data_IF_298650617305
#
_entry.id   IF_298650617305
#
_cell.length_a   1.000
_cell.length_b   1.000
_cell.length_c   1.000
_cell.angle_alpha   90.00
_cell.angle_beta   90.00
_cell.angle_gamma   90.00
#
_symmetry.space_group_name_H-M   'P 1'
#
loop_
_entity.id
_entity.type
_entity.pdbx_description
1 polymer ?
#
# COMPACT_ATOMS: atom_id res chain seq x y z
N UNK A 1 4.84 -18.77 38.25
CA UNK A 1 4.04 -19.36 36.61
C UNK A 1 3.03 -18.21 36.31
N UNK A 2 3.85 -17.89 35.63
CA UNK A 2 3.26 -16.45 34.84
C UNK A 2 2.03 -17.05 33.08
N UNK A 3 0.67 -16.70 34.10
CA UNK A 3 -0.21 -17.25 32.82
C UNK A 3 -0.15 -16.52 31.95
N UNK A 4 0.18 -16.49 30.77
CA UNK A 4 -0.21 -16.01 29.44
C UNK A 4 -1.65 -16.07 28.96
N UNK A 5 -1.85 -14.91 29.61
CA UNK A 5 -2.93 -14.20 28.93
C UNK A 5 -3.61 -14.50 27.55
N UNK A 6 -2.78 -13.80 26.65
CA UNK A 6 -2.66 -14.02 25.35
C UNK A 6 -3.44 -14.95 24.58
N UNK A 7 -2.97 -16.33 25.50
CA UNK A 7 -3.00 -16.87 24.36
C UNK A 7 -4.57 -17.91 24.79
N UNK A 8 -5.67 -17.44 25.85
CA UNK A 8 -6.27 -18.00 26.11
C UNK A 8 -7.29 -17.99 25.09
N UNK A 9 -8.46 -18.98 25.36
CA UNK A 9 -9.87 -19.29 24.47
C UNK A 9 -10.11 -17.53 23.91
N UNK A 10 -10.78 -17.40 24.90
CA UNK A 10 -11.35 -16.15 25.00
C UNK A 10 -10.70 -15.01 24.16
N UNK A 11 -9.33 -14.55 24.85
CA UNK A 11 -8.15 -13.96 23.85
C UNK A 11 -8.34 -14.21 22.11
N UNK A 12 -8.32 -15.67 22.03
CA UNK A 12 -8.61 -16.09 20.50
C UNK A 12 -9.79 -15.68 19.78
N UNK A 13 -10.75 -15.91 20.69
CA UNK A 13 -12.38 -15.54 20.39
C UNK A 13 -12.65 -13.75 20.20
N UNK A 14 -11.76 -13.45 20.89
CA UNK A 14 -11.95 -12.00 20.86
C UNK A 14 -11.10 -11.35 19.73
N UNK A 15 -9.96 -11.65 19.77
CA UNK A 15 -9.04 -11.32 18.16
C UNK A 15 -9.86 -11.60 17.01
N UNK A 16 -10.08 -13.30 16.88
CA UNK A 16 -11.12 -13.09 15.51
C UNK A 16 -11.82 -12.45 15.06
N UNK A 17 -12.53 -12.02 15.84
CA UNK A 17 -13.75 -11.41 16.07
C UNK A 17 -13.49 -9.77 15.70
N UNK A 18 -12.59 -9.30 16.33
CA UNK A 18 -12.08 -7.92 15.88
C UNK A 18 -11.21 -8.07 14.60
N UNK A 19 -10.59 -9.08 13.98
CA UNK A 19 -9.64 -9.37 12.85
C UNK A 19 -10.89 -9.49 11.28
N UNK A 20 -11.76 -10.15 11.62
CA UNK A 20 -13.12 -10.66 10.61
C UNK A 20 -14.00 -8.77 10.70
N UNK A 21 -14.12 -7.76 11.57
CA UNK A 21 -14.90 -6.39 11.67
C UNK A 21 -13.77 -5.57 11.02
N UNK A 22 -12.41 -5.79 10.99
CA UNK A 22 -11.28 -5.32 10.72
C UNK A 22 -11.09 -5.46 9.07
N UNK A 23 -11.62 -6.70 8.56
CA UNK A 23 -11.19 -7.52 7.04
C UNK A 23 -12.52 -6.85 6.70
N UNK A 24 -13.64 -6.74 7.05
CA UNK A 24 -14.82 -5.87 6.66
C UNK A 24 -14.82 -4.85 6.58
N UNK A 25 -14.16 -4.08 7.33
CA UNK A 25 -14.03 -2.58 7.19
C UNK A 25 -12.78 -2.05 6.22
N UNK A 26 -11.88 -2.94 5.54
CA UNK A 26 -10.97 -2.91 4.66
C UNK A 26 -11.54 -3.17 3.61
N UNK A 27 -12.36 -4.26 3.36
CA UNK A 27 -12.75 -4.74 2.03
C UNK A 27 -14.19 -3.46 1.75
N UNK A 28 -14.43 -2.73 3.01
CA UNK A 28 -15.57 -1.63 2.03
C UNK A 28 -14.87 -0.15 1.60
N UNK A 29 -13.45 -0.16 2.44
CA UNK A 29 -12.82 0.92 2.12
C UNK A 29 -12.10 0.52 0.35
N UNK A 30 -12.24 -0.55 0.30
CA UNK A 30 -11.89 -1.33 -1.35
C UNK A 30 -9.87 -1.50 -1.25
N UNK A 31 -9.93 -2.23 -0.19
CA UNK A 31 -8.73 -2.34 0.38
C UNK A 31 -8.25 -3.81 0.23
N UNK A 32 -6.91 -4.40 -0.46
CA UNK A 32 -6.55 -5.70 -0.42
C UNK A 32 -5.71 -5.89 0.86
N UNK A 33 -5.20 -7.51 0.71
CA UNK A 33 -4.55 -7.87 2.53
C UNK A 33 -3.26 -7.66 2.29
N UNK A 34 -2.62 -7.26 0.83
CA UNK A 34 -1.40 -6.60 1.10
C UNK A 34 -0.87 -4.72 1.40
N UNK A 35 -2.34 -4.36 1.14
CA UNK A 35 -2.28 -3.09 1.99
C UNK A 35 -2.28 -2.89 3.27
N UNK A 36 -3.01 -3.92 3.98
CA UNK A 36 -2.70 -4.26 5.26
C UNK A 36 -1.52 -4.77 6.00
N UNK A 37 -1.18 -5.40 5.44
CA UNK A 37 0.65 -6.15 6.27
C UNK A 37 1.65 -4.84 6.96
N UNK A 38 1.99 -5.20 8.03
CA UNK A 38 3.33 -3.99 8.72
C UNK A 38 4.26 -5.62 8.88
N UNK A 39 5.14 -5.49 8.31
CA UNK A 39 6.54 -4.56 9.38
C UNK A 39 7.24 -3.38 7.94
N UNK A 40 7.06 -1.90 8.15
CA UNK A 40 8.27 -0.95 7.90
C UNK A 40 7.98 0.08 6.88
N UNK A 41 7.02 -0.16 6.04
CA UNK A 41 6.97 0.08 4.87
C UNK A 41 6.65 1.98 4.85
N UNK A 42 5.58 2.59 5.14
CA UNK A 42 5.39 3.94 4.56
C UNK A 42 4.30 4.70 5.53
N UNK A 43 4.25 6.00 5.63
CA UNK A 43 3.41 6.86 6.06
C UNK A 43 1.86 6.33 5.97
N UNK A 44 1.69 5.96 4.08
CA UNK A 44 0.35 5.59 4.33
C UNK A 44 -0.06 4.21 4.06
N UNK A 45 0.96 3.72 5.04
CA UNK A 45 0.30 2.55 5.59
C UNK A 45 -0.24 2.18 6.48
N UNK A 46 0.42 3.15 7.32
CA UNK A 46 0.08 3.74 9.31
C UNK A 46 -1.40 4.09 8.72
N UNK A 47 -1.40 5.31 7.68
CA UNK A 47 -2.76 5.84 7.56
C UNK A 47 -4.01 5.19 7.02
N UNK A 48 -3.56 3.58 6.43
CA UNK A 48 -4.75 2.63 5.79
C UNK A 48 -4.97 2.28 6.79
N UNK A 49 -4.30 1.60 7.73
CA UNK A 49 -4.65 1.31 9.08
C UNK A 49 -5.48 2.34 10.02
N UNK A 50 -4.96 2.97 10.22
CA UNK A 50 -5.81 4.18 10.98
C UNK A 50 -7.33 4.17 10.53
N UNK A 51 -7.37 4.72 8.85
CA UNK A 51 -8.89 4.75 7.90
C UNK A 51 -9.66 3.22 8.35
N UNK A 52 -8.89 2.07 8.09
CA UNK A 52 -9.66 0.84 8.53
C UNK A 52 -10.04 0.65 9.86
N UNK A 53 -9.16 1.10 11.03
CA UNK A 53 -9.64 1.26 12.09
C UNK A 53 -10.64 1.92 12.44
N UNK A 54 -10.88 3.43 12.09
CA UNK A 54 -11.83 4.35 12.34
C UNK A 54 -13.24 3.80 11.93
N UNK A 55 -13.35 3.40 10.53
CA UNK A 55 -13.95 2.49 9.56
C UNK A 55 -15.05 1.19 10.49
N UNK A 56 -14.03 0.68 11.28
CA UNK A 56 -14.22 -0.26 12.01
C UNK A 56 -14.69 0.02 13.38
N UNK A 57 -15.08 1.36 13.62
CA UNK A 57 -15.71 1.82 14.96
C UNK A 57 -14.76 1.42 16.25
N UNK A 58 -13.51 1.25 16.46
CA UNK A 58 -12.20 0.71 17.13
C UNK A 58 -12.17 2.28 17.75
N UNK A 59 -12.00 2.54 18.82
CA UNK A 59 -11.15 3.41 19.88
C UNK A 59 -9.73 3.17 19.73
N UNK A 60 -9.30 1.83 20.08
CA UNK A 60 -7.37 1.71 20.11
C UNK A 60 -7.53 0.95 19.21
N UNK A 61 -6.13 0.89 18.69
CA UNK A 61 -5.16 0.48 18.30
C UNK A 61 -5.35 -0.76 18.32
N UNK A 62 -5.54 -1.54 17.29
CA UNK A 62 -5.55 -3.55 17.55
C UNK A 62 -4.19 -3.86 17.50
N UNK A 63 -3.98 -4.87 18.60
CA UNK A 63 -2.52 -5.45 18.49
C UNK A 63 -1.99 -6.05 17.07
N UNK A 64 -0.50 -5.67 16.70
CA UNK A 64 -0.28 -6.61 15.43
C UNK A 64 -0.55 -7.60 15.24
N UNK A 65 -0.74 -8.81 15.88
CA UNK A 65 -1.39 -10.38 15.90
C UNK A 65 -2.96 -10.07 15.15
N UNK A 66 -3.71 -9.26 15.85
CA UNK A 66 -5.02 -8.58 15.19
C UNK A 66 -4.82 -8.39 13.65
N UNK A 67 -3.70 -7.52 13.37
CA UNK A 67 -4.04 -7.28 12.15
C UNK A 67 -3.26 -8.04 11.20
N UNK A 68 -2.55 -8.96 11.80
CA UNK A 68 -2.08 -10.51 10.90
C UNK A 68 -3.19 -11.02 10.98
N UNK A 69 -4.02 -11.47 11.55
CA UNK A 69 -5.55 -12.16 11.70
C UNK A 69 -6.20 -11.72 10.55
N UNK A 70 -6.49 -10.20 10.93
CA UNK A 70 -7.34 -9.74 9.57
C UNK A 70 -6.59 -9.67 8.35
N UNK A 71 -5.80 -9.28 8.37
CA UNK A 71 -4.74 -9.63 6.67
C UNK A 71 -5.21 -11.47 6.40
N UNK A 72 -4.97 -12.27 6.99
CA UNK A 72 -5.54 -13.33 6.54
C UNK A 72 -6.95 -13.85 6.39
N UNK A 73 -8.13 -12.98 7.48
CA UNK A 73 -9.60 -13.19 6.74
C UNK A 73 -9.51 -12.23 5.76
N UNK A 74 -9.07 -11.48 5.32
CA UNK A 74 -9.35 -10.33 4.24
C UNK A 74 -9.01 -11.30 3.01
N UNK A 75 -7.87 -11.76 3.02
CA UNK A 75 -7.21 -12.63 1.53
C UNK A 75 -8.58 -13.67 1.70
N UNK A 76 -8.98 -14.45 2.37
CA UNK A 76 -9.88 -15.36 2.35
C UNK A 76 -11.08 -15.38 1.86
N UNK A 77 -11.49 -13.99 2.61
CA UNK A 77 -12.86 -13.22 1.78
C UNK A 77 -12.51 -12.57 0.53
N UNK A 78 -11.76 -12.18 0.03
CA UNK A 78 -11.12 -12.02 -1.43
C UNK A 78 -11.11 -13.01 -2.25
N UNK A 79 -10.56 -14.21 -2.13
CA UNK A 79 -10.72 -15.74 -2.43
C UNK A 79 -12.07 -16.38 -3.04
N UNK A 80 -12.94 -15.64 -1.80
CA UNK A 80 -14.32 -16.88 -1.97
C UNK A 80 -15.10 -15.57 -2.83
N UNK A 81 -15.11 -14.61 -3.17
CA UNK A 81 -15.74 -13.80 -4.82
C UNK A 81 -15.57 -14.32 -5.75
N UNK A 82 -17.02 -14.67 -6.44
CA UNK A 82 -17.05 -14.54 -7.77
C UNK A 82 -15.94 -13.84 -8.80
N UNK A 83 -15.37 -15.09 -9.50
CA UNK A 83 -14.37 -14.68 -11.05
C UNK A 83 -13.02 -13.94 -10.35
N UNK A 84 -12.98 -14.77 -9.21
CA UNK A 84 -11.66 -14.31 -8.48
C UNK A 84 -10.41 -15.49 -8.57
N UNK A 85 -9.54 -15.06 -8.93
CA UNK A 85 -7.95 -15.84 -9.24
C UNK A 85 -7.23 -15.28 -8.88
N UNK A 86 -5.63 -16.14 -8.51
CA UNK A 86 -4.59 -15.34 -8.09
C UNK A 86 -3.64 -14.57 -9.67
N UNK A 87 -3.12 -13.20 -8.69
CA UNK A 87 -2.25 -12.79 -10.24
C UNK A 87 -1.00 -13.71 -10.23
N UNK A 88 -0.56 -13.49 -11.70
CA UNK A 88 0.35 -14.55 -11.70
C UNK A 88 1.50 -13.84 -11.01
N UNK A 89 1.52 -12.87 -10.74
CA UNK A 89 2.77 -12.22 -10.42
C UNK A 89 2.80 -12.29 -8.97
N UNK A 90 2.16 -10.99 -8.31
CA UNK A 90 2.07 -11.47 -6.33
C UNK A 90 1.15 -12.34 -5.91
N UNK A 91 0.66 -13.32 -6.54
CA UNK A 91 0.05 -14.49 -5.82
C UNK A 91 -1.48 -13.47 -5.06
N UNK A 92 -1.91 -12.48 -4.85
CA UNK A 92 -2.88 -11.83 -4.69
C UNK A 92 -4.53 -12.47 -4.93
N UNK A 93 -5.06 -12.31 -4.56
CA UNK A 93 -6.59 -12.25 -5.33
C UNK A 93 -6.61 -10.92 -6.14
N UNK A 94 -7.55 -11.27 -7.53
CA UNK A 94 -7.73 -10.23 -8.06
C UNK A 94 -8.84 -10.93 -9.15
N UNK A 95 -9.64 -9.87 -9.42
CA UNK A 95 -10.98 -10.45 -10.04
C UNK A 95 -10.63 -10.24 -12.24
N UNK A 96 -10.76 -10.98 -12.68
CA UNK A 96 -10.16 -11.40 -13.89
C UNK A 96 -11.42 -11.23 -15.60
N UNK A 97 -11.40 -10.22 -15.17
CA UNK A 97 -12.86 -9.29 -16.54
C UNK A 97 -12.34 -9.44 -18.23
N UNK A 98 -12.82 -9.59 -19.22
CA UNK A 98 -13.04 -9.02 -20.40
C UNK A 98 -12.91 -7.88 -20.51
N UNK A 99 -12.35 -7.29 -21.42
CA UNK A 99 -12.53 -5.79 -21.75
C UNK A 99 -13.44 -6.25 -23.35
N UNK A 100 -14.43 -4.85 -23.78
CA UNK A 100 -14.89 -4.37 -24.67
C UNK A 100 -14.38 -4.83 -26.12
N UNK A 101 -12.66 -5.03 -26.26
CA UNK A 101 -11.66 -5.09 -27.28
C UNK A 101 -11.14 -7.01 -27.01
N UNK A 102 -11.78 -7.39 -25.93
CA UNK A 102 -11.87 -9.09 -26.34
C UNK A 102 -10.86 -9.61 -25.18
N UNK A 103 -9.87 -8.78 -24.54
CA UNK A 103 -8.78 -8.35 -24.05
C UNK A 103 -8.91 -8.87 -22.20
N UNK A 104 -8.12 -9.60 -21.93
CA UNK A 104 -8.07 -9.86 -20.18
C UNK A 104 -7.52 -9.19 -19.83
N UNK A 105 -7.81 -8.32 -18.47
CA UNK A 105 -7.71 -7.83 -17.54
C UNK A 105 -7.87 -7.97 -16.13
N UNK A 106 -6.93 -7.54 -15.10
CA UNK A 106 -7.26 -7.97 -13.46
C UNK A 106 -7.04 -6.88 -12.92
N UNK A 107 -8.62 -6.90 -11.99
CA UNK A 107 -8.72 -5.54 -10.81
C UNK A 107 -8.57 -6.11 -9.95
N UNK A 108 -8.44 -5.04 -9.00
CA UNK A 108 -8.80 -5.10 -7.69
C UNK A 108 -10.00 -6.37 -7.29
N UNK A 109 -10.05 -6.62 -6.30
CA UNK A 109 -11.42 -7.55 -5.85
C UNK A 109 -12.64 -6.62 -5.43
N UNK A 110 -12.07 -5.85 -4.71
CA UNK A 110 -13.14 -4.47 -3.76
C UNK A 110 -12.94 -3.17 -4.73
N UNK A 111 -14.17 -2.94 -4.92
CA UNK A 111 -14.60 -1.37 -5.51
C UNK A 111 -13.79 -0.71 -4.62
N UNK A 112 -12.85 0.57 -5.28
CA UNK A 112 -12.44 1.60 -4.49
C UNK A 112 -12.34 2.64 -5.28
N UNK A 113 -12.71 3.54 -4.14
CA UNK A 113 -13.07 5.64 -4.40
C UNK A 113 -12.08 5.72 -5.95
N UNK A 114 -10.73 5.67 -5.85
CA UNK A 114 -10.14 5.73 -6.74
C UNK A 114 -10.35 4.71 -7.96
N UNK A 115 -10.75 4.35 -7.91
CA UNK A 115 -11.47 3.15 -9.03
C UNK A 115 -11.55 3.67 -10.24
N UNK A 116 -11.15 3.43 -11.75
CA UNK A 116 -11.86 4.07 -13.00
C UNK A 116 -12.54 2.83 -13.95
N UNK A 117 -12.37 1.38 -13.30
CA UNK A 117 -13.09 0.60 -14.51
C UNK A 117 -14.06 -0.05 -13.98
N UNK A 118 -15.18 -0.30 -14.59
CA UNK A 118 -16.82 -0.15 -14.32
C UNK A 118 -16.73 -2.09 -15.24
N UNK A 119 -17.15 -3.19 -14.45
CA UNK A 119 -17.29 -4.20 -14.84
C UNK A 119 -18.78 -4.08 -14.95
N UNK A 120 -19.59 -4.62 -15.60
CA UNK A 120 -21.01 -4.29 -16.31
C UNK A 120 -21.34 -5.90 -17.10
N UNK A 121 -22.58 -6.11 -17.28
CA UNK A 121 -22.82 -6.99 -18.15
C UNK A 121 -23.26 -7.05 -19.58
N UNK A 122 -22.65 -7.48 -20.15
CA UNK A 122 -23.10 -7.72 -21.90
C UNK A 122 -23.32 -9.09 -22.26
N UNK A 123 -24.54 -9.15 -22.72
CA UNK A 123 -24.89 -10.54 -23.49
C UNK A 123 -24.63 -11.52 -22.47
N UNK A 124 -25.01 -11.70 -20.97
CA UNK A 124 -24.59 -12.60 -20.05
C UNK A 124 -22.91 -12.72 -19.73
N UNK A 125 -22.45 -11.71 -20.29
CA UNK A 125 -20.93 -11.88 -19.84
C UNK A 125 -20.14 -10.83 -19.35
N UNK A 126 -19.07 -10.62 -18.05
CA UNK A 126 -19.02 -9.33 -17.66
C UNK A 126 -18.23 -8.63 -18.66
N UNK A 127 -18.19 -7.40 -19.21
CA UNK A 127 -17.37 -6.85 -19.62
C UNK A 127 -16.34 -5.70 -19.03
N UNK A 128 -14.95 -5.47 -18.82
CA UNK A 128 -14.69 -4.11 -18.22
C UNK A 128 -14.86 -2.77 -19.18
N UNK A 129 -15.52 -1.75 -18.76
CA UNK A 129 -15.42 -0.66 -19.45
C UNK A 129 -14.38 0.34 -18.38
N UNK A 130 -13.50 1.23 -19.64
CA UNK A 130 -12.82 2.51 -19.08
C UNK A 130 -13.62 3.61 -18.96
N UNK A 131 -13.60 4.24 -17.35
CA UNK A 131 -14.45 5.51 -17.67
C UNK A 131 -12.94 6.68 -17.75
N UNK A 132 -12.95 7.22 -19.10
CA UNK A 132 -11.62 8.27 -19.28
C UNK A 132 -12.44 9.67 -18.66
N UNK A 133 -11.48 10.63 -18.54
CA UNK A 133 -12.05 11.76 -17.83
C UNK A 133 -13.10 12.83 -18.54
N UNK A 134 -13.37 12.51 -19.63
CA UNK A 134 -15.09 12.75 -20.29
C UNK A 134 -15.70 12.19 -20.25
N UNK A 135 -16.24 10.69 -19.86
CA UNK A 135 -17.08 9.69 -19.33
C UNK A 135 -17.59 10.15 -18.00
N UNK A 136 -18.85 9.64 -17.85
CA UNK A 136 -19.47 10.22 -16.86
C UNK A 136 -19.63 8.59 -15.75
N UNK A 137 -18.97 8.34 -14.95
CA UNK A 137 -19.31 7.06 -14.16
C UNK A 137 -20.49 7.09 -13.73
N UNK A 138 -20.79 5.78 -13.70
CA UNK A 138 -22.47 5.67 -13.58
C UNK A 138 -22.45 6.03 -12.15
N UNK A 139 -24.06 6.70 -11.78
CA UNK A 139 -23.67 7.19 -10.53
C UNK A 139 -23.44 6.26 -9.17
N UNK A 140 -24.28 5.32 -9.22
CA UNK A 140 -24.26 3.97 -8.58
C UNK A 140 -23.71 3.09 -8.63
N UNK A 141 -22.61 3.06 -9.60
CA UNK A 141 -22.04 1.44 -9.99
C UNK A 141 -20.58 1.36 -9.48
N UNK A 142 -20.27 0.59 -8.54
CA UNK A 142 -18.71 0.06 -7.77
C UNK A 142 -17.69 0.33 -8.89
N UNK A 143 -16.74 1.49 -8.65
CA UNK A 143 -15.77 1.37 -9.76
C UNK A 143 -14.21 0.31 -9.18
N UNK A 144 -13.68 -0.01 -9.92
CA UNK A 144 -12.41 -0.71 -9.37
C UNK A 144 -11.18 -0.20 -10.07
N UNK A 145 -10.61 -0.75 -9.31
CA UNK A 145 -8.88 -0.06 -9.83
C UNK A 145 -8.17 -1.15 -10.41
N UNK A 146 -7.60 -1.03 -12.02
CA UNK A 146 -6.84 -2.21 -12.33
C UNK A 146 -5.32 -2.74 -11.06
N UNK A 147 -5.53 -3.72 -11.26
CA UNK A 147 -4.52 -4.31 -10.38
C UNK A 147 -2.93 -3.92 -10.88
N UNK A 148 -3.03 -3.52 -11.87
CA UNK A 148 -1.34 -3.12 -11.98
C UNK A 148 -1.12 -1.60 -11.12
N UNK A 149 -1.99 -1.31 -10.75
CA UNK A 149 -1.58 -0.02 -10.33
C UNK A 149 -1.72 -0.01 -8.76
N UNK A 150 -2.12 -1.41 -8.05
CA UNK A 150 -2.21 -1.50 -6.85
C UNK A 150 -1.28 -2.66 -6.71
N UNK A 151 -0.98 -3.27 -7.43
CA UNK A 151 -0.04 -4.84 -7.47
C UNK A 151 1.50 -4.36 -6.65
N UNK A 152 1.73 -5.20 -5.40
CA UNK A 152 2.74 -4.85 -4.62
C UNK A 152 4.08 -5.08 -5.22
N UNK A 153 4.57 -5.97 -6.25
CA UNK A 153 5.21 -6.45 -7.28
C UNK A 153 5.39 -6.05 -8.75
N UNK A 154 4.77 -4.96 -8.75
CA UNK A 154 4.37 -4.32 -10.56
C UNK A 154 6.19 -3.65 -10.31
N UNK A 155 6.49 -3.82 -11.59
CA UNK A 155 7.37 -2.87 -12.09
C UNK A 155 8.02 -1.60 -11.20
N UNK A 156 6.83 -0.55 -11.12
CA UNK A 156 6.90 0.67 -10.54
C UNK A 156 6.39 0.78 -8.88
N UNK A 157 6.10 -0.40 -8.71
CA UNK A 157 5.79 -0.47 -6.75
C UNK A 157 6.59 0.12 -6.12
N UNK A 158 7.85 -0.37 -6.10
CA UNK A 158 8.97 0.44 -5.35
C UNK A 158 9.10 1.89 -5.60
N UNK A 159 8.81 2.28 -6.68
CA UNK A 159 8.97 3.85 -7.14
C UNK A 159 7.47 4.44 -6.04
N UNK A 160 6.20 4.01 -6.64
CA UNK A 160 5.19 4.29 -5.86
C UNK A 160 5.12 4.43 -4.02
N UNK A 161 5.69 3.58 -3.99
CA UNK A 161 6.49 3.54 -2.18
C UNK A 161 6.72 3.80 -1.91
N UNK A 162 8.36 4.68 -2.78
CA UNK A 162 9.01 5.41 -2.08
C UNK A 162 9.10 6.97 -2.42
N UNK A 163 7.94 7.37 -3.10
CA UNK A 163 7.45 8.31 -2.99
C UNK A 163 6.23 9.04 -2.01
N UNK A 164 5.62 7.52 -1.51
CA UNK A 164 4.62 7.32 -0.87
C UNK A 164 5.10 7.64 0.83
N UNK A 165 7.08 7.13 0.88
CA UNK A 165 7.57 7.46 2.05
C UNK A 165 8.01 8.81 3.03
N UNK A 166 7.32 9.29 4.32
CA UNK A 166 8.45 10.42 4.51
C UNK A 166 9.62 10.63 3.75
N UNK A 167 10.29 11.72 3.84
CA UNK A 167 11.44 12.07 3.50
C UNK A 167 12.64 12.63 5.13
N UNK A 168 13.68 12.32 4.84
CA UNK A 168 14.41 13.08 6.08
C UNK A 168 14.90 14.24 5.76
N UNK A 169 14.57 15.47 6.34
CA UNK A 169 14.79 16.98 5.53
C UNK A 169 16.37 17.08 5.61
N UNK A 170 16.88 16.25 6.58
CA UNK A 170 18.51 16.57 6.13
C UNK A 170 19.13 16.09 5.02
N UNK A 171 18.90 14.64 4.78
CA UNK A 171 19.61 14.10 3.67
C UNK A 171 18.75 13.25 2.14
N UNK A 172 17.19 13.79 2.38
CA UNK A 172 16.41 13.61 1.29
C UNK A 172 15.62 11.84 1.37
N UNK A 173 16.31 10.99 1.99
CA UNK A 173 15.96 9.51 2.20
C UNK A 173 14.65 9.16 2.55
N UNK A 174 14.15 7.74 2.66
CA UNK A 174 13.16 7.72 3.17
C UNK A 174 12.85 7.52 5.02
N UNK A 175 12.13 8.19 5.26
CA UNK A 175 12.35 7.81 6.66
C UNK A 175 11.40 6.61 7.32
N UNK A 176 11.10 5.81 8.48
CA UNK A 176 10.24 5.21 8.72
C UNK A 176 8.95 5.56 9.02
N UNK A 177 8.25 5.02 8.12
CA UNK A 177 6.64 5.34 8.17
C UNK A 177 6.36 5.32 9.94
N UNK A 178 6.57 4.17 10.43
CA UNK A 178 5.78 4.13 11.53
C UNK A 178 6.14 4.63 12.46
N UNK A 179 7.89 5.36 12.83
CA UNK A 179 7.98 5.96 13.55
C UNK A 179 7.69 8.06 13.24
N UNK A 180 7.51 7.95 12.08
CA UNK A 180 7.28 9.35 11.55
C UNK A 180 5.46 9.63 11.79
N UNK A 181 4.92 8.34 11.71
CA UNK A 181 3.74 8.55 12.07
C UNK A 181 3.25 8.21 14.02
N UNK A 182 4.25 7.80 14.70
CA UNK A 182 3.72 8.02 16.08
C UNK A 182 4.22 8.86 16.29
N UNK A 183 5.61 9.55 16.18
CA UNK A 183 6.33 10.73 16.56
C UNK A 183 6.48 11.88 15.92
N UNK A 184 5.53 13.14 16.30
CA UNK A 184 5.36 14.33 14.69
C UNK A 184 6.83 14.71 14.53
N UNK A 185 7.38 14.77 15.69
CA UNK A 185 9.02 15.19 15.72
C UNK A 185 9.89 14.67 14.47
N UNK A 186 9.81 13.19 14.48
CA UNK A 186 10.80 12.44 13.48
C UNK A 186 10.47 13.06 12.18
N UNK A 187 11.68 13.75 11.68
CA UNK A 187 10.98 14.42 10.31
C UNK A 187 13.05 14.22 10.26
N UNK A 188 13.93 13.50 10.84
CA UNK A 188 15.57 13.26 10.35
C UNK A 188 15.37 12.17 10.65
N UNK A 189 16.51 11.37 10.57
CA UNK A 189 17.46 10.23 10.97
C UNK A 189 18.04 10.49 11.88
N UNK A 190 17.96 9.73 13.17
CA UNK A 190 18.88 10.08 14.65
C UNK A 190 20.37 10.13 13.71
N UNK A 191 21.03 9.43 12.93
CA UNK A 191 22.53 9.91 12.17
C UNK A 191 22.48 10.72 11.19
N UNK A 192 21.07 11.74 11.35
CA UNK A 192 21.60 13.06 10.48
C UNK A 192 20.59 14.08 11.17
N UNK A 193 20.91 14.12 11.78
CA UNK A 193 21.11 14.85 13.45
C UNK A 193 22.38 16.10 13.06
N UNK A 194 22.66 17.46 12.77
CA UNK A 194 23.55 17.74 12.76
C UNK A 194 24.33 18.14 13.98
N UNK A 195 25.25 17.43 14.32
CA UNK A 195 26.21 17.72 15.76
C UNK A 195 26.25 18.83 15.43
N UNK A 196 25.38 19.55 16.38
CA UNK A 196 25.87 21.14 16.85
C UNK A 196 27.06 20.64 16.93
N UNK A 197 27.95 21.53 15.99
CA UNK A 197 29.59 21.72 16.17
C UNK A 197 29.41 22.94 16.87
N UNK A 198 29.77 22.49 18.15
CA UNK A 198 29.99 23.30 18.96
C UNK A 198 31.48 24.06 18.33
N UNK A 199 30.99 25.61 18.04
CA UNK A 199 32.17 26.00 16.93
C UNK A 199 32.97 26.47 18.01
N UNK A 200 34.01 25.79 18.73
CA UNK A 200 35.08 26.54 19.25
C UNK A 200 36.28 25.89 18.96
N UNK A 201 36.37 26.38 17.44
CA UNK A 201 37.62 25.94 16.45
C UNK A 201 37.66 26.53 14.76
N UNK A 202 38.77 26.85 14.74
CA UNK A 202 39.45 28.29 13.20
C UNK A 202 38.48 27.17 11.67
N UNK A 203 37.82 27.21 10.99
CA UNK A 203 36.96 26.61 10.10
C UNK A 203 38.54 26.86 9.35
N UNK A 204 38.77 25.48 9.01
CA UNK A 204 39.03 24.53 8.04
C UNK A 204 38.22 24.63 6.52
N UNK A 205 38.67 25.05 5.95
CA UNK A 205 37.70 25.24 4.25
C UNK A 205 38.09 23.65 4.12
N UNK A 206 36.91 22.48 3.88
CA UNK A 206 36.28 21.51 3.32
C UNK A 206 36.36 21.91 1.71
N UNK A 207 37.41 21.47 0.94
CA UNK A 207 37.37 21.38 -0.39
C UNK A 207 36.57 20.62 -0.59
N UNK A 208 35.53 20.74 -1.49
CA UNK A 208 34.28 19.65 -2.75
C UNK A 208 35.66 19.04 -3.51
N UNK A 209 35.31 18.03 -3.31
CA UNK A 209 36.33 17.05 -4.76
C UNK A 209 35.31 17.47 -6.03
N UNK A 210 35.87 17.02 -6.80
CA UNK A 210 35.59 17.36 -8.18
C UNK A 210 34.73 16.52 -8.97
N UNK A 211 33.04 16.77 -9.22
CA UNK A 211 32.25 16.20 -9.70
C UNK A 211 33.09 15.05 -10.90
N UNK A 212 33.35 13.90 -10.99
CA UNK A 212 33.54 13.14 -12.36
C UNK A 212 32.59 12.91 -13.63
N UNK A 213 32.41 14.10 -14.68
CA UNK A 213 31.59 13.59 -15.58
C UNK A 213 31.84 12.44 -16.31
N UNK A 214 30.88 11.89 -16.22
CA UNK A 214 30.55 10.58 -17.14
C UNK A 214 30.76 10.99 -18.81
N UNK A 215 31.67 10.07 -19.25
CA UNK A 215 31.96 10.62 -20.82
C UNK A 215 30.30 9.90 -21.78
N UNK A 216 29.58 10.35 -22.18
CA UNK A 216 28.77 9.88 -23.07
C UNK A 216 29.09 9.33 -24.61
N UNK A 217 29.21 7.88 -24.29
CA UNK A 217 29.28 7.38 -25.71
C UNK A 217 28.43 7.40 -26.51
N UNK A 218 28.27 7.85 -27.50
CA UNK A 218 27.61 7.92 -28.94
C UNK A 218 28.36 6.93 -29.62
N UNK A 219 27.12 6.03 -29.51
CA UNK A 219 27.45 4.87 -30.63
C UNK A 219 26.92 5.49 -32.05
N UNK A 220 27.64 5.40 -33.08
CA UNK A 220 27.62 5.71 -34.35
C UNK A 220 26.50 4.58 -35.05
N UNK A 221 25.34 4.96 -36.08
CA UNK A 221 25.11 3.91 -36.73
C UNK A 221 26.06 4.13 -37.92
N UNK A 222 26.12 3.27 -38.49
CA UNK A 222 26.73 3.27 -39.88
C UNK A 222 26.28 2.10 -40.23
N UNK A 223 25.38 2.12 -41.88
CA UNK A 223 25.14 1.55 -42.96
C UNK A 223 25.09 -0.21 -42.68
#
# INVERSE_FOLDING_TARGET
MTIDYTNTKKAKTNRTKKANTLALAAAALGLLSYELLIPGSTLADEQRRERVRKHAGFKARPSDATWEEATMVLMANSMALPETVLCGVCSHPVRRVRTGGGSMVDLDVYAHPAGNVWPHQVGGKVVAEFITGTDSAPDDAPLFRLHSKSCPLAKDAWKRRLAEAPKCRACGEPLSGRLAYTWREYHTHPNCYEEEVISDGPRRSRTRPPRKRSASSAVQRRR
#
